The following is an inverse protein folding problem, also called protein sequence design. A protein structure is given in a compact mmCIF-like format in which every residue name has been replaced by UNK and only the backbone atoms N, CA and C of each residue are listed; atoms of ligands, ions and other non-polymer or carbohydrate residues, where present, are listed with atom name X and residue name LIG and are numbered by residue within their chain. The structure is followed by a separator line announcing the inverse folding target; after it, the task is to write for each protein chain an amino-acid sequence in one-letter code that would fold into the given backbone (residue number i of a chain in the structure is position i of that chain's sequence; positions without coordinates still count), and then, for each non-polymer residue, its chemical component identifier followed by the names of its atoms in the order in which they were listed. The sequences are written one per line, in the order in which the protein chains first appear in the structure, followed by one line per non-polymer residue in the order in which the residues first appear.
data_IF_527971342367
#
_entry.id   IF_527971342367
#
_cell.length_a   1.000
_cell.length_b   1.000
_cell.length_c   1.000
_cell.angle_alpha   90.00
_cell.angle_beta   90.00
_cell.angle_gamma   90.00
#
_symmetry.space_group_name_H-M   'P 1'
#
loop_
_entity.id
_entity.type
_entity.pdbx_description
1 polymer ?
#
# COMPACT_ATOMS: atom_id res chain seq x y z
N UNK A 1 10.38 19.27 23.46
CA UNK A 1 9.29 19.38 22.82
C UNK A 1 8.91 18.23 22.72
N UNK A 2 7.51 17.32 23.11
CA UNK A 2 7.00 16.18 22.77
C UNK A 2 6.61 15.92 21.69
N UNK A 3 7.31 15.30 21.14
CA UNK A 3 6.54 14.20 19.71
C UNK A 3 5.11 13.11 19.66
N UNK A 4 4.56 13.01 18.51
CA UNK A 4 3.62 12.05 18.57
C UNK A 4 3.97 11.46 17.15
N UNK A 5 3.55 10.53 16.88
CA UNK A 5 3.00 9.40 15.53
C UNK A 5 1.43 9.81 15.69
N UNK A 6 1.21 10.31 14.44
CA UNK A 6 -0.59 10.89 14.18
C UNK A 6 -0.86 9.72 13.21
N UNK A 7 -1.86 8.78 13.54
CA UNK A 7 -2.47 7.93 12.35
C UNK A 7 -4.31 7.69 12.12
N UNK A 8 -4.19 8.17 10.71
CA UNK A 8 -5.21 8.57 10.26
C UNK A 8 -5.49 7.46 9.48
N UNK A 9 -7.02 7.24 9.70
CA UNK A 9 -7.68 6.03 8.21
C UNK A 9 -8.50 6.98 7.29
N UNK A 10 -8.16 6.55 5.97
CA UNK A 10 -9.32 7.05 5.02
C UNK A 10 -9.61 6.24 3.63
N UNK A 11 -10.57 6.40 3.14
CA UNK A 11 -10.69 5.26 2.57
C UNK A 11 -10.54 5.85 0.58
N UNK A 12 -9.98 5.10 0.07
CA UNK A 12 -9.68 4.79 -1.40
C UNK A 12 -10.78 4.60 -2.25
N UNK A 13 -11.21 5.68 -3.04
CA UNK A 13 -12.32 5.52 -3.56
C UNK A 13 -13.94 4.74 -2.76
N UNK A 14 -13.54 5.38 -1.52
CA UNK A 14 -14.83 5.17 -0.43
C UNK A 14 -14.82 3.36 -0.08
N UNK A 15 -14.02 3.17 -0.04
CA UNK A 15 -14.55 1.53 -0.18
C UNK A 15 -13.15 0.88 1.01
N UNK A 16 -12.34 1.05 0.06
CA UNK A 16 -11.07 0.40 0.48
C UNK A 16 -10.04 1.52 1.73
N UNK A 17 -10.12 0.97 2.62
CA UNK A 17 -9.18 1.38 4.07
C UNK A 17 -7.68 1.72 3.87
N UNK A 18 -7.32 2.75 4.04
CA UNK A 18 -6.00 3.13 3.72
C UNK A 18 -5.41 3.88 5.56
N UNK A 19 -4.17 3.49 5.46
CA UNK A 19 -4.03 4.94 6.65
C UNK A 19 -2.67 5.86 6.30
N UNK A 20 -2.82 7.02 6.65
CA UNK A 20 -1.98 8.32 6.47
C UNK A 20 -0.98 8.65 7.67
N UNK A 21 0.21 8.73 7.81
CA UNK A 21 0.72 8.55 9.02
C UNK A 21 1.95 10.48 9.12
N UNK A 22 1.26 10.81 10.22
CA UNK A 22 2.16 11.96 10.38
C UNK A 22 2.69 11.77 11.57
N UNK A 23 4.26 12.98 11.85
CA UNK A 23 4.65 13.36 12.97
C UNK A 23 4.66 14.65 13.20
N UNK A 24 3.76 14.32 14.40
CA UNK A 24 4.07 16.15 15.35
C UNK A 24 4.60 16.37 16.72
N UNK A 25 5.47 17.77 16.28
CA UNK A 25 6.37 17.95 17.09
C UNK A 25 5.70 19.37 17.71
N UNK A 26 5.19 19.78 18.77
CA UNK A 26 5.21 20.97 19.28
C UNK A 26 3.85 21.61 18.40
N UNK A 27 4.28 22.73 17.54
CA UNK A 27 3.12 23.06 16.43
C UNK A 27 2.88 22.75 15.04
N UNK A 28 3.56 21.98 14.85
CA UNK A 28 3.85 21.40 13.46
C UNK A 28 4.09 19.85 12.79
N UNK A 29 3.07 19.58 12.39
CA UNK A 29 3.18 18.23 11.82
C UNK A 29 3.86 18.29 10.73
N UNK A 30 4.55 16.62 10.71
CA UNK A 30 5.65 16.71 9.07
C UNK A 30 4.69 14.74 8.43
N UNK A 31 4.57 15.68 7.08
CA UNK A 31 4.08 13.80 6.51
C UNK A 31 4.70 14.03 4.99
N UNK A 32 4.16 13.21 4.11
CA UNK A 32 4.93 13.15 3.07
C UNK A 32 3.80 12.58 2.10
N UNK A 33 3.15 13.20 1.00
CA UNK A 33 2.33 12.76 0.16
C UNK A 33 2.37 12.69 -1.38
N UNK A 34 1.17 13.00 -2.51
CA UNK A 34 1.83 13.18 -3.70
C UNK A 34 2.69 14.38 -4.27
N UNK A 35 1.92 15.12 -3.50
CA UNK A 35 2.69 16.80 -3.38
C UNK A 35 4.12 16.51 -2.60
N UNK A 36 4.79 15.79 -2.08
CA UNK A 36 5.83 15.84 -1.38
C UNK A 36 6.11 15.99 0.15
N UNK A 37 7.07 17.03 0.56
CA UNK A 37 7.25 17.03 1.72
C UNK A 37 6.04 18.02 2.39
N UNK A 38 4.89 17.61 3.84
CA UNK A 38 4.19 18.74 4.19
C UNK A 38 4.45 18.89 5.04
N UNK A 39 4.47 20.16 5.42
CA UNK A 39 5.18 20.96 6.95
C UNK A 39 3.68 21.74 6.81
N UNK A 40 3.13 21.47 7.56
CA UNK A 40 2.11 22.33 8.34
C UNK A 40 1.77 22.48 9.69
N UNK A 41 1.22 23.92 10.28
CA UNK A 41 0.74 24.20 11.59
C UNK A 41 -0.30 24.18 12.37
N UNK A 42 -0.24 23.51 13.08
CA UNK A 42 -1.72 23.31 14.09
C UNK A 42 -2.49 22.28 13.63
N UNK A 43 -2.04 21.55 12.76
CA UNK A 43 -2.85 20.67 12.18
C UNK A 43 -3.35 19.07 13.08
N UNK A 44 -4.55 19.17 13.23
CA UNK A 44 -5.42 17.92 12.85
C UNK A 44 -6.09 17.65 11.75
N UNK A 45 -5.72 16.79 11.19
CA UNK A 45 -6.25 16.20 9.90
C UNK A 45 -7.81 15.72 9.75
N UNK A 46 -8.22 15.73 11.33
CA UNK A 46 -9.72 14.50 11.82
C UNK A 46 -10.77 15.84 11.20
N UNK A 47 -11.63 14.83 10.07
CA UNK A 47 -12.34 15.54 9.89
C UNK A 47 -12.43 15.76 8.46
N UNK A 48 -11.10 16.17 8.09
CA UNK A 48 -10.54 17.08 6.50
C UNK A 48 -10.73 15.80 5.55
N UNK A 49 -11.02 16.22 4.41
CA UNK A 49 -10.91 15.49 3.37
C UNK A 49 -11.17 13.98 3.60
N UNK A 50 -11.98 13.43 4.11
CA UNK A 50 -12.29 11.83 4.84
C UNK A 50 -11.05 11.35 5.36
N UNK A 51 -10.59 11.86 6.44
CA UNK A 51 -9.31 11.78 7.25
C UNK A 51 -10.23 11.27 8.73
N UNK A 52 -9.79 10.11 9.58
CA UNK A 52 -10.26 10.34 10.29
C UNK A 52 -9.49 9.55 11.86
N UNK A 53 -9.24 10.12 12.37
CA UNK A 53 -8.06 10.09 13.56
C UNK A 53 -8.44 8.91 14.18
N UNK A 54 -7.49 7.87 13.81
CA UNK A 54 -7.20 6.34 14.53
C UNK A 54 -6.79 6.25 16.04
N UNK A 55 -5.20 6.65 15.65
CA UNK A 55 -4.61 6.70 16.66
C UNK A 55 -3.15 8.01 17.42
N UNK A 56 -3.04 8.44 18.35
CA UNK A 56 -2.32 9.13 18.41
C UNK A 56 -0.74 8.44 19.63
N UNK A 57 0.16 8.25 19.40
CA UNK A 57 1.19 7.68 19.97
C UNK A 57 2.04 8.14 20.38
N UNK A 58 2.19 8.53 22.05
CA UNK A 58 3.40 9.13 21.98
C UNK A 58 4.81 8.79 22.10
N UNK A 59 5.82 9.66 21.43
CA UNK A 59 7.04 8.98 21.08
C UNK A 59 8.06 9.54 21.74
N UNK A 60 7.75 10.37 23.04
CA UNK A 60 8.32 11.12 23.82
C UNK A 60 9.28 12.15 23.79
N UNK A 61 9.98 12.84 24.06
CA UNK A 61 10.94 14.14 23.56
C UNK A 61 11.61 13.87 22.68
N UNK A 62 11.60 14.72 21.74
CA UNK A 62 13.32 14.80 20.33
C UNK A 62 13.93 15.24 21.51
N UNK A 63 15.46 14.42 21.01
CA UNK A 63 16.33 15.35 21.51
C UNK A 63 17.35 16.49 20.51
N UNK A 64 16.13 16.64 19.53
CA UNK A 64 17.13 17.61 18.31
C UNK A 64 16.20 19.01 18.94
N UNK A 65 17.12 20.09 18.62
CA UNK A 65 16.28 21.37 18.51
C UNK A 65 15.15 21.21 17.48
N UNK A 66 14.81 22.83 16.85
CA UNK A 66 13.96 23.16 16.00
C UNK A 66 14.84 23.23 14.83
N UNK A 67 15.85 23.92 15.08
CA UNK A 67 17.23 24.39 14.04
C UNK A 67 17.13 22.79 12.83
N UNK A 68 18.07 21.82 14.26
CA UNK A 68 18.01 20.25 13.16
C UNK A 68 17.61 20.01 12.61
N UNK A 69 15.89 19.86 13.35
CA UNK A 69 14.93 19.33 12.56
C UNK A 69 14.42 19.92 11.13
N UNK A 70 14.87 21.32 10.95
CA UNK A 70 14.51 21.98 9.76
C UNK A 70 15.80 21.47 8.80
N UNK A 71 16.83 21.07 9.54
CA UNK A 71 18.00 21.05 8.94
C UNK A 71 17.72 19.50 8.12
N UNK A 72 17.19 18.21 9.18
CA UNK A 72 16.52 17.03 8.47
C UNK A 72 15.91 17.14 7.43
N UNK A 73 14.79 18.18 7.62
CA UNK A 73 13.63 18.36 6.91
C UNK A 73 13.72 18.91 5.42
N UNK A 74 15.04 19.69 5.69
CA UNK A 74 15.70 19.92 4.12
C UNK A 74 16.43 19.37 3.32
N UNK A 75 16.76 18.21 3.98
CA UNK A 75 18.02 17.34 3.47
C UNK A 75 16.80 16.28 3.24
N UNK A 76 15.82 15.93 4.23
CA UNK A 76 14.80 14.53 3.26
C UNK A 76 14.15 14.88 1.98
N UNK A 77 13.54 16.18 1.74
CA UNK A 77 12.94 17.06 1.08
C UNK A 77 13.55 17.10 -0.22
N UNK A 78 14.59 16.27 -0.92
CA UNK A 78 15.85 16.27 -1.33
C UNK A 78 15.50 14.92 -1.76
N UNK A 79 15.49 13.99 -0.88
CA UNK A 79 15.50 12.70 -0.56
C UNK A 79 14.11 12.10 -1.31
N UNK A 80 13.22 12.75 -0.74
CA UNK A 80 11.68 12.27 -1.13
C UNK A 80 11.06 13.67 -1.77
N UNK A 81 11.61 13.43 -3.29
CA UNK A 81 10.60 14.49 -3.76
C UNK A 81 9.22 13.97 -4.40
N UNK A 82 8.22 14.81 -4.62
CA UNK A 82 6.81 14.65 -4.98
C UNK A 82 6.99 13.40 -6.00
N UNK A 83 7.52 13.33 -7.37
CA UNK A 83 7.63 12.34 -7.98
C UNK A 83 7.81 10.99 -7.45
N UNK A 84 8.81 10.72 -6.70
CA UNK A 84 9.01 9.33 -5.46
C UNK A 84 8.35 8.53 -5.09
N UNK A 85 7.19 9.79 -5.19
CA UNK A 85 5.82 8.89 -3.83
C UNK A 85 5.19 7.58 -4.72
N UNK A 86 4.85 6.42 -3.94
CA UNK A 86 4.69 5.14 -4.42
C UNK A 86 4.06 4.74 -2.79
N UNK A 87 2.47 4.64 -3.35
CA UNK A 87 1.35 4.18 -2.27
C UNK A 87 1.92 2.75 -1.30
N UNK A 88 2.52 2.29 -2.10
CA UNK A 88 3.06 0.77 -1.41
C UNK A 88 4.67 0.58 -1.01
N UNK A 89 5.53 1.32 -1.76
CA UNK A 89 6.85 1.27 -1.37
C UNK A 89 7.83 2.74 -1.05
N UNK A 90 7.21 3.44 -0.93
CA UNK A 90 7.80 4.71 -0.69
C UNK A 90 6.58 6.18 -0.42
N UNK A 91 6.18 5.96 0.86
CA UNK A 91 4.66 6.43 1.10
C UNK A 91 5.12 7.31 2.80
N UNK A 92 4.05 8.45 2.98
CA UNK A 92 3.64 8.89 4.33
C UNK A 92 4.28 7.64 5.51
N UNK A 93 3.95 6.60 5.72
CA UNK A 93 4.45 5.52 6.83
C UNK A 93 6.16 5.33 6.77
N UNK A 94 6.92 5.42 5.22
CA UNK A 94 8.09 4.84 5.12
C UNK A 94 8.98 6.52 5.64
N UNK A 95 8.57 7.11 4.98
CA UNK A 95 8.92 8.68 5.30
C UNK A 95 8.50 9.24 7.15
N UNK A 96 7.57 8.86 8.04
CA UNK A 96 6.90 9.03 9.08
C UNK A 96 8.27 8.10 10.13
N UNK A 97 8.82 7.02 9.33
CA UNK A 97 10.03 5.99 10.22
C UNK A 97 11.19 6.70 9.81
N UNK A 98 11.91 7.01 8.82
CA UNK A 98 12.86 7.51 8.47
C UNK A 98 12.68 9.02 9.52
N UNK A 99 11.59 9.86 10.01
CA UNK A 99 12.21 10.99 10.61
C UNK A 99 12.04 10.81 11.65
N UNK A 100 11.33 9.53 12.28
CA UNK A 100 11.35 9.29 13.56
C UNK A 100 12.74 8.71 14.04
N UNK A 101 13.36 8.08 12.83
CA UNK A 101 14.63 7.39 13.63
C UNK A 101 15.98 8.65 13.46
N UNK A 102 15.70 9.80 12.69
CA UNK A 102 16.64 11.32 12.77
C UNK A 102 15.82 11.71 13.74
N UNK A 103 14.88 12.05 14.72
CA UNK A 103 14.57 12.93 15.49
C UNK A 103 14.87 12.19 16.77
N UNK A 104 15.31 10.97 16.78
CA UNK A 104 15.92 10.51 18.10
C UNK A 104 15.14 10.90 19.50
N UNK A 105 14.13 10.34 19.19
CA UNK A 105 12.79 10.66 20.42
C UNK A 105 13.19 9.44 21.69
N UNK A 106 12.78 10.02 22.78
CA UNK A 106 13.30 8.78 23.77
C UNK A 106 12.25 7.51 24.18
N UNK A 107 11.04 7.84 23.57
CA UNK A 107 9.99 6.58 23.58
C UNK A 107 9.18 6.18 22.39
N UNK A 108 10.34 6.05 21.59
CA UNK A 108 9.87 5.90 19.94
C UNK A 108 10.12 4.54 19.46
N UNK A 109 9.67 3.58 20.82
CA UNK A 109 9.83 1.68 20.44
C UNK A 109 8.44 1.64 19.78
N UNK A 110 7.36 2.19 20.23
CA UNK A 110 6.06 1.31 19.93
C UNK A 110 6.12 2.18 18.84
N UNK A 111 6.19 3.46 18.27
CA UNK A 111 6.01 4.02 17.32
C UNK A 111 6.80 3.40 16.02
N UNK A 112 7.83 2.88 16.18
CA UNK A 112 8.56 2.23 15.31
C UNK A 112 7.97 0.62 15.10
N UNK A 113 7.90 0.13 15.64
CA UNK A 113 6.54 -1.12 15.78
C UNK A 113 5.79 -0.75 15.32
N UNK A 114 5.15 -0.12 15.25
CA UNK A 114 3.87 0.27 14.89
C UNK A 114 3.84 0.82 13.09
N UNK A 115 4.26 1.59 12.81
CA UNK A 115 5.07 1.96 11.50
C UNK A 115 5.48 0.98 10.84
N UNK A 116 6.33 0.10 11.45
CA UNK A 116 7.01 -1.14 10.61
C UNK A 116 5.82 -2.57 10.17
N UNK A 117 4.86 -2.36 11.17
CA UNK A 117 3.68 -3.23 10.51
C UNK A 117 2.60 -2.82 9.61
N UNK A 118 2.79 -1.58 9.52
CA UNK A 118 2.17 -0.88 8.90
C UNK A 118 2.85 -0.53 7.21
N UNK A 119 4.09 -0.54 6.88
CA UNK A 119 4.94 -0.83 5.39
C UNK A 119 4.56 -2.15 5.20
N UNK A 120 4.86 -3.57 6.28
CA UNK A 120 5.10 -4.71 5.87
C UNK A 120 3.88 -5.02 5.27
N UNK A 121 2.04 -4.51 6.03
CA UNK A 121 0.85 -4.83 5.43
C UNK A 121 1.14 -4.08 3.81
N UNK A 122 1.31 -2.81 3.89
CA UNK A 122 1.31 -2.12 2.27
C UNK A 122 2.23 -2.41 1.34
N UNK A 123 3.16 -3.30 1.72
CA UNK A 123 4.22 -3.85 0.67
C UNK A 123 3.68 -5.51 0.37
N UNK A 124 2.63 -5.98 1.32
CA UNK A 124 1.86 -7.40 1.21
C UNK A 124 0.88 -7.08 -0.06
N UNK A 125 0.17 -6.10 0.29
CA UNK A 125 -0.88 -5.42 -0.61
C UNK A 125 -0.47 -5.33 -1.96
N UNK A 126 0.49 -4.22 -1.82
CA UNK A 126 1.51 -3.87 -3.70
C UNK A 126 1.82 -5.25 -3.94
N UNK A 127 2.27 -5.87 -3.47
CA UNK A 127 2.71 -7.53 -4.03
C UNK A 127 1.44 -8.23 -4.63
N UNK A 128 0.65 -8.32 -3.67
CA UNK A 128 -0.55 -9.09 -4.26
C UNK A 128 -1.37 -8.44 -5.98
N UNK A 129 -1.53 -7.02 -5.84
CA UNK A 129 -2.39 -6.33 -6.74
C UNK A 129 -1.06 -6.25 -7.55
N UNK A 130 0.13 -6.23 -7.80
CA UNK A 130 0.95 -6.41 -8.79
C UNK A 130 0.84 -7.89 -9.38
N UNK A 131 0.76 -8.86 -8.63
CA UNK A 131 0.70 -10.43 -9.24
C UNK A 131 -0.78 -10.52 -9.70
N UNK A 132 -1.98 -9.67 -9.12
CA UNK A 132 -3.09 -9.97 -10.15
C UNK A 132 -2.87 -9.10 -11.26
N UNK A 133 -2.42 -7.71 -11.20
CA UNK A 133 -2.30 -6.78 -12.58
C UNK A 133 -1.53 -7.78 -13.27
N UNK A 134 -0.88 -7.89 -13.44
CA UNK A 134 0.35 -8.51 -14.47
C UNK A 134 -0.17 -9.93 -14.97
N UNK A 135 -1.66 -10.94 -14.19
CA UNK A 135 -1.94 -12.03 -14.33
C UNK A 135 -2.58 -11.60 -15.19
N UNK A 136 -3.61 -10.43 -14.95
CA UNK A 136 -4.64 -9.99 -15.73
C UNK A 136 -5.07 -9.61 -17.23
N UNK A 137 -3.07 -8.61 -17.30
CA UNK A 137 -2.91 -8.67 -18.54
C UNK A 137 -2.16 -9.03 -19.52
N UNK A 138 -1.53 -10.15 -18.84
CA UNK A 138 -0.91 -11.77 -19.76
C UNK A 138 -2.30 -11.99 -20.24
N UNK A 139 -3.90 -12.71 -19.47
CA UNK A 139 -4.58 -12.94 -20.37
C UNK A 139 -5.46 -12.33 -21.06
N UNK A 140 -5.16 -10.72 -20.91
CA UNK A 140 -6.11 -9.81 -21.96
C UNK A 140 -5.07 -10.21 -23.18
N UNK A 141 -3.83 -10.27 -23.28
CA UNK A 141 -2.92 -10.30 -24.25
C UNK A 141 -3.08 -11.75 -25.10
N UNK A 142 -4.07 -12.60 -24.55
CA UNK A 142 -4.46 -13.87 -25.07
C UNK A 142 -5.84 -13.28 -26.03
N UNK A 143 -5.47 -12.82 -27.09
CA UNK A 143 -6.73 -12.54 -28.00
C UNK A 143 -7.95 -13.52 -28.52
N UNK A 144 -8.92 -13.51 -28.35
CA UNK A 144 -9.68 -14.85 -28.86
C UNK A 144 -9.64 -14.46 -30.42
N UNK A 145 -9.01 -13.32 -31.17
CA UNK A 145 -9.26 -13.74 -32.30
C UNK A 145 -7.95 -14.76 -32.51
N UNK A 146 -6.82 -14.50 -31.94
CA UNK A 146 -6.13 -15.57 -32.51
C UNK A 146 -6.06 -17.13 -31.72
N UNK A 147 -6.87 -17.51 -31.00
CA UNK A 147 -7.58 -19.18 -30.77
C UNK A 147 -8.90 -19.30 -32.06
N UNK A 148 -9.41 -18.17 -32.65
CA UNK A 148 -9.94 -18.85 -33.95
C UNK A 148 -9.27 -18.83 -35.09
N UNK A 149 -7.89 -17.75 -35.30
CA UNK A 149 -7.29 -17.56 -36.27
C UNK A 149 -6.86 -18.85 -36.79
N UNK A 150 -5.65 -18.97 -36.10
CA UNK A 150 -4.53 -20.22 -36.05
C UNK A 150 -5.29 -21.87 -36.60
N UNK A 151 -6.54 -21.95 -35.60
CA UNK A 151 -7.41 -23.47 -36.00
C UNK A 151 -7.67 -22.98 -37.42
N UNK A 152 -8.38 -22.17 -37.89
CA UNK A 152 -9.19 -21.77 -39.13
C UNK A 152 -7.96 -21.63 -39.96
N UNK A 153 -6.45 -21.25 -39.83
CA UNK A 153 -5.95 -21.18 -40.93
C UNK A 153 -4.96 -22.76 -40.99
N UNK A 154 -4.75 -23.80 -40.30
CA UNK A 154 -4.86 -25.08 -40.36
C UNK A 154 -5.64 -26.05 -40.72
N UNK A 155 -6.78 -25.83 -40.52
CA UNK A 155 -8.15 -26.29 -41.02
C UNK A 155 -8.30 -26.14 -42.45
N UNK A 156 -7.81 -24.65 -43.32
CA UNK A 156 -7.96 -24.66 -44.44
C UNK A 156 -6.79 -25.12 -45.69
N UNK A 157 -5.42 -25.68 -44.10
CA UNK A 157 -4.85 -26.28 -44.98
C UNK A 157 -4.55 -27.97 -44.88
N UNK A 158 -5.94 -28.45 -44.61
CA UNK A 158 -6.40 -29.66 -44.72
C UNK A 158 -5.66 -30.46 -43.62
N UNK A 159 -4.80 -29.70 -43.04
CA UNK A 159 -4.33 -30.64 -41.88
C UNK A 159 -4.99 -31.05 -40.26
N UNK A 160 -6.25 -31.72 -40.60
CA UNK A 160 -6.69 -32.28 -39.37
C UNK A 160 -6.18 -32.18 -38.71
N UNK A 161 -4.98 -33.44 -38.46
CA UNK A 161 -4.37 -33.79 -36.77
C UNK A 161 -4.06 -32.50 -36.44
N UNK A 162 -3.15 -31.85 -36.69
CA UNK A 162 -2.55 -30.59 -36.23
C UNK A 162 -3.74 -29.39 -35.71
N UNK A 163 -5.04 -29.38 -36.36
CA UNK A 163 -5.98 -28.94 -36.26
C UNK A 163 -6.41 -29.19 -34.92
N UNK A 164 -6.75 -30.28 -34.53
CA UNK A 164 -7.09 -31.13 -33.12
C UNK A 164 -6.19 -30.41 -31.92
N UNK A 165 -4.65 -31.02 -32.66
CA UNK A 165 -3.69 -30.44 -31.44
C UNK A 165 -4.07 -29.38 -30.90
N UNK A 166 -4.10 -28.43 -31.88
CA UNK A 166 -3.86 -26.79 -31.90
C UNK A 166 -4.78 -26.48 -30.55
N UNK A 167 -6.25 -26.87 -31.34
CA UNK A 167 -7.25 -26.55 -30.59
C UNK A 167 -7.68 -26.98 -29.10
N UNK A 168 -6.93 -28.03 -29.05
CA UNK A 168 -6.70 -28.47 -27.60
C UNK A 168 -6.06 -27.94 -26.50
N UNK A 169 -4.57 -27.30 -27.28
CA UNK A 169 -3.93 -26.27 -26.37
C UNK A 169 -4.36 -24.64 -26.14
N UNK A 170 -4.70 -24.80 -27.12
CA UNK A 170 -5.86 -23.44 -26.81
C UNK A 170 -6.72 -23.04 -25.55
N UNK A 171 -7.18 -24.38 -26.13
CA UNK A 171 -8.65 -24.65 -25.05
C UNK A 171 -8.00 -24.45 -23.55
N UNK A 172 -6.84 -25.95 -23.52
CA UNK A 172 -6.66 -25.71 -22.28
C UNK A 172 -5.57 -24.54 -21.45
N UNK A 173 -5.52 -23.40 -22.46
CA UNK A 173 -4.79 -22.37 -22.37
C UNK A 173 -5.95 -21.64 -21.18
N UNK A 174 -6.62 -21.40 -22.24
CA UNK A 174 -8.24 -20.78 -21.77
C UNK A 174 -8.62 -20.89 -20.12
N UNK A 175 -8.75 -22.58 -20.29
CA UNK A 175 -9.06 -23.28 -18.67
C UNK A 175 -8.12 -22.54 -17.48
N UNK A 176 -7.13 -22.49 -17.87
CA UNK A 176 -5.96 -22.24 -16.97
C UNK A 176 -5.86 -20.88 -16.73
N UNK A 177 -6.53 -20.15 -17.90
CA UNK A 177 -6.37 -18.58 -17.66
C UNK A 177 -7.48 -18.55 -17.16
N UNK A 178 -9.12 -19.07 -17.31
CA UNK A 178 -10.44 -19.13 -16.03
C UNK A 178 -9.90 -19.27 -14.94
N UNK A 179 -8.97 -20.45 -14.82
CA UNK A 179 -8.97 -20.94 -13.23
C UNK A 179 -7.90 -19.41 -12.71
N UNK A 180 -6.77 -19.00 -13.20
CA UNK A 180 -6.25 -18.03 -12.36
C UNK A 180 -7.06 -17.34 -12.33
N UNK A 181 -7.82 -16.42 -13.26
CA UNK A 181 -8.73 -15.25 -12.72
C UNK A 181 -9.92 -15.52 -11.66
N UNK A 182 -10.08 -17.13 -11.48
CA UNK A 182 -11.19 -17.47 -10.31
C UNK A 182 -10.11 -17.43 -9.07
N UNK A 183 -8.66 -18.17 -8.80
CA UNK A 183 -7.91 -17.82 -7.87
C UNK A 183 -7.74 -16.64 -7.68
N UNK A 184 -7.20 -15.51 -8.24
CA UNK A 184 -7.02 -14.34 -8.23
C UNK A 184 -8.15 -13.74 -7.46
N UNK A 185 -9.55 -13.55 -8.00
CA UNK A 185 -10.45 -13.39 -7.35
C UNK A 185 -10.52 -13.77 -6.00
N UNK A 186 -10.75 -15.60 -5.74
CA UNK A 186 -10.46 -15.82 -4.33
C UNK A 186 -9.49 -15.08 -3.23
N UNK A 187 -8.00 -14.88 -3.82
CA UNK A 187 -7.36 -14.51 -3.00
C UNK A 187 -7.62 -13.21 -2.64
N UNK A 188 -8.16 -12.70 -3.66
CA UNK A 188 -9.06 -10.69 -3.67
C UNK A 188 -9.30 -10.54 -2.04
N UNK A 189 -10.82 -11.91 -2.49
CA UNK A 189 -11.68 -12.35 -1.35
C UNK A 189 -11.17 -12.15 0.08
N UNK A 190 -10.10 -13.13 0.18
CA UNK A 190 -8.89 -13.86 1.31
C UNK A 190 -8.61 -12.44 1.94
N UNK A 191 -7.92 -11.85 1.08
CA UNK A 191 -6.89 -10.99 1.52
C UNK A 191 -8.05 -9.50 2.03
N UNK A 192 -8.81 -9.26 1.52
CA UNK A 192 -10.13 -8.59 1.66
C UNK A 192 -10.60 -8.90 3.41
N UNK A 193 -10.82 -10.08 3.29
CA UNK A 193 -11.57 -10.73 4.56
C UNK A 193 -10.40 -10.42 5.71
N UNK A 194 -8.97 -10.49 5.21
CA UNK A 194 -8.07 -10.77 6.73
C UNK A 194 -7.75 -8.93 6.71
N UNK A 195 -7.67 -8.27 5.68
CA UNK A 195 -7.90 -7.04 6.14
C UNK A 195 -8.49 -6.58 7.40
N UNK A 196 -9.75 -6.97 7.17
CA UNK A 196 -10.97 -6.60 8.12
C UNK A 196 -10.77 -7.26 9.74
N UNK A 197 -10.21 -8.33 9.58
CA UNK A 197 -9.98 -9.22 10.57
C UNK A 197 -8.61 -8.61 11.15
N UNK A 198 -7.60 -7.89 10.68
CA UNK A 198 -6.37 -7.03 10.66
C UNK A 198 -6.81 -5.88 11.35
N UNK A 199 -7.44 -5.29 11.14
CA UNK A 199 -8.79 -4.20 11.94
C UNK A 199 -8.81 -4.57 13.50
N UNK A 200 -9.89 -5.11 13.03
CA UNK A 200 -10.44 -6.35 14.23
C UNK A 200 -9.15 -6.54 15.40
N UNK A 201 -8.05 -7.00 14.89
CA UNK A 201 -7.01 -7.72 15.81
C UNK A 201 -5.98 -6.07 16.16
N UNK A 202 -5.96 -5.55 15.34
CA UNK A 202 -5.15 -4.50 15.45
C UNK A 202 -6.25 -3.48 16.47
N UNK A 203 -7.32 -3.34 16.72
CA UNK A 203 -8.08 -2.80 17.38
C UNK A 203 -8.47 -3.57 18.83
N UNK A 204 -8.32 -4.66 18.96
CA UNK A 204 -8.28 -5.40 19.83
C UNK A 204 -7.01 -5.29 20.69
N UNK A 205 -6.18 -5.51 20.02
CA UNK A 205 -4.58 -5.35 21.09
C UNK A 205 -4.34 -3.65 21.36
N UNK A 206 -5.28 -3.02 20.87
CA UNK A 206 -5.13 -1.71 21.20
C UNK A 206 -6.23 -1.58 22.54
N UNK A 207 -7.12 -2.06 22.61
CA UNK A 207 -7.71 -1.67 23.56
C UNK A 207 -7.76 -2.68 25.19
N UNK A 208 -6.62 -4.19 24.85
CA UNK A 208 -6.03 -4.09 25.82
C UNK A 208 -5.09 -3.98 26.40
N UNK A 209 -3.94 -2.70 25.38
CA UNK A 209 -3.08 -2.08 26.19
C UNK A 209 -3.62 -0.59 26.91
N UNK A 210 -4.79 -0.15 26.80
CA UNK A 210 -5.41 1.01 27.66
C UNK A 210 -6.16 0.19 29.12
N UNK A 211 -5.50 -1.04 29.91
CA UNK A 211 -5.71 -1.74 31.17
C UNK A 211 -3.92 -1.40 31.34
#
# INVERSE_FOLDING_TARGET
MNAFLVIYEFKIAGIIPAYHTEIINGEYSYGFGDEGLEINRGTNMDGQHGYKLIRSIPLGRTRKTQREIAEILLRLDNEWPAESYDLFNKNCRHFSLTLLNEMECDSSVEGRRVLAGLIEFSEKIGWAISICVTGFVRSLSFSPLMLISRPLEIFNQGRLLEWEYEFKIQMLQMLLAANGLWILYLLAIWLLSRCNNIDDEIIQQFENLEL
#
